data_IF_672487196279
#
_entry.id   IF_672487196279
#
_cell.length_a   1.000
_cell.length_b   1.000
_cell.length_c   1.000
_cell.angle_alpha   90.00
_cell.angle_beta   90.00
_cell.angle_gamma   90.00
#
_symmetry.space_group_name_H-M   'P 1'
#
loop_
_entity.id
_entity.type
_entity.pdbx_description
1 polymer ?
#
# COMPACT_ATOMS: atom_id res chain seq x y z
N UNK A 1 -9.02 10.84 -30.56
CA UNK A 1 -9.10 9.29 -29.98
C UNK A 1 -10.26 9.42 -28.72
N UNK A 2 -11.29 9.11 -28.40
CA UNK A 2 -12.12 9.23 -27.52
C UNK A 2 -11.51 8.03 -26.31
N UNK A 3 -11.43 8.41 -25.37
CA UNK A 3 -10.95 7.94 -24.31
C UNK A 3 -12.10 7.13 -23.70
N UNK A 4 -11.23 6.36 -22.90
CA UNK A 4 -12.43 5.08 -22.02
C UNK A 4 -13.10 5.34 -21.36
N UNK A 5 -14.65 5.27 -20.85
CA UNK A 5 -15.70 5.55 -20.11
C UNK A 5 -14.67 5.03 -18.70
N UNK A 6 -15.25 5.85 -17.85
CA UNK A 6 -14.73 5.21 -16.03
C UNK A 6 -15.81 6.23 -15.23
N UNK A 7 -14.96 6.15 -14.09
CA UNK A 7 -15.72 7.42 -13.03
C UNK A 7 -14.62 7.28 -11.76
N UNK A 8 -14.64 8.22 -10.90
CA UNK A 8 -13.98 8.15 -9.88
C UNK A 8 -13.61 6.67 -9.29
N UNK A 9 -12.28 6.74 -9.14
CA UNK A 9 -11.87 5.56 -8.07
C UNK A 9 -12.14 5.42 -6.67
N UNK A 10 -11.77 6.55 -5.93
CA UNK A 10 -12.19 6.26 -4.38
C UNK A 10 -13.36 7.94 -4.78
N UNK A 11 -13.80 7.75 -3.49
CA UNK A 11 -14.53 9.27 -2.18
C UNK A 11 -13.50 8.83 -1.43
N UNK A 12 -13.56 10.17 -1.12
CA UNK A 12 -12.59 10.53 0.19
C UNK A 12 -13.38 11.73 1.09
N UNK A 13 -13.41 11.23 2.49
CA UNK A 13 -14.18 12.10 3.05
C UNK A 13 -13.42 12.88 4.30
N UNK A 14 -13.58 13.93 5.01
CA UNK A 14 -12.91 13.65 6.35
C UNK A 14 -13.87 12.89 7.84
N UNK A 15 -13.70 12.26 8.54
CA UNK A 15 -14.37 11.89 9.52
C UNK A 15 -15.21 12.78 10.24
N UNK A 16 -16.57 12.62 10.50
CA UNK A 16 -17.42 13.44 11.24
C UNK A 16 -17.73 14.81 10.16
N UNK A 17 -17.07 14.71 8.51
CA UNK A 17 -17.75 15.43 7.83
C UNK A 17 -18.65 14.75 6.83
N UNK A 18 -19.68 15.40 6.48
CA UNK A 18 -20.59 15.21 5.30
C UNK A 18 -19.97 15.16 3.95
N UNK A 19 -19.43 16.02 4.08
CA UNK A 19 -19.02 16.36 2.74
C UNK A 19 -17.78 15.44 1.88
N UNK A 20 -18.02 14.95 0.96
CA UNK A 20 -17.11 13.92 -0.05
C UNK A 20 -16.67 14.72 -1.19
N UNK A 21 -15.12 14.24 -1.67
CA UNK A 21 -15.25 14.88 -3.03
C UNK A 21 -14.20 13.20 -3.13
N UNK A 22 -14.33 13.49 -4.87
CA UNK A 22 -13.99 12.00 -5.87
C UNK A 22 -12.17 12.45 -5.56
N UNK A 23 -11.90 10.90 -6.18
CA UNK A 23 -10.18 11.31 -6.01
C UNK A 23 -10.11 10.03 -7.42
N UNK A 24 -9.16 10.40 -8.25
CA UNK A 24 -8.61 9.47 -9.40
C UNK A 24 -9.96 8.93 -10.35
N UNK A 25 -9.25 8.07 -10.73
CA UNK A 25 -10.11 7.90 -12.31
C UNK A 25 -9.85 6.11 -12.42
N UNK A 26 -10.91 5.52 -12.67
CA UNK A 26 -11.20 3.95 -13.30
C UNK A 26 -11.90 3.91 -14.30
N UNK A 27 -11.34 3.13 -15.33
CA UNK A 27 -11.85 2.85 -16.40
C UNK A 27 -13.31 1.71 -16.44
N UNK A 28 -14.25 1.75 -16.60
CA UNK A 28 -15.66 0.78 -16.80
C UNK A 28 -15.11 -0.53 -16.77
N UNK A 29 -14.34 -0.98 -17.42
CA UNK A 29 -13.71 -2.24 -17.60
C UNK A 29 -12.65 -2.72 -16.52
N UNK A 30 -12.54 -1.63 -15.82
CA UNK A 30 -11.04 -1.92 -14.29
C UNK A 30 -9.87 -2.30 -14.81
N UNK A 31 -9.61 -1.83 -16.21
CA UNK A 31 -7.93 -2.01 -16.32
C UNK A 31 -6.93 -1.11 -16.51
N UNK A 32 -7.58 0.01 -16.11
CA UNK A 32 -6.88 1.75 -16.16
C UNK A 32 -7.09 2.20 -14.33
N UNK A 33 -6.66 2.22 -13.72
CA UNK A 33 -7.11 2.79 -12.57
C UNK A 33 -5.82 3.80 -11.89
N UNK A 34 -5.92 5.18 -11.21
CA UNK A 34 -5.08 6.01 -10.69
C UNK A 34 -6.00 6.54 -9.96
N UNK A 35 -5.08 7.40 -8.34
CA UNK A 35 -5.61 7.67 -7.64
C UNK A 35 -4.28 8.39 -6.67
N UNK A 36 -4.53 9.79 -6.47
CA UNK A 36 -3.45 10.45 -5.68
C UNK A 36 -3.01 10.19 -3.80
N UNK A 37 -4.27 8.80 -3.67
CA UNK A 37 -4.26 7.91 -2.57
C UNK A 37 -2.99 6.99 -2.45
N UNK A 38 -1.95 7.62 -1.83
CA UNK A 38 -0.41 6.59 -1.66
C UNK A 38 -1.43 5.78 -1.00
N UNK A 39 -0.57 4.56 -0.89
CA UNK A 39 -0.37 3.19 0.08
C UNK A 39 -1.64 2.25 0.28
N UNK A 40 -2.55 2.79 -0.87
CA UNK A 40 -3.73 2.50 -1.28
C UNK A 40 -3.87 0.76 -1.42
N UNK A 41 -2.11 0.02 -1.90
CA UNK A 41 -2.07 -1.13 -1.76
C UNK A 41 -1.50 -1.70 -0.74
N UNK A 42 -1.10 -0.82 0.23
CA UNK A 42 -0.21 -1.85 1.41
C UNK A 42 -1.52 -2.63 2.09
N UNK A 43 -2.96 -2.20 2.01
CA UNK A 43 -4.05 -3.11 2.61
C UNK A 43 -3.47 -4.95 1.65
N UNK A 44 -3.96 -5.51 2.63
CA UNK A 44 -3.82 -7.05 2.15
C UNK A 44 -4.81 -7.22 1.15
N UNK A 45 -5.87 -7.01 1.40
CA UNK A 45 -7.22 -7.58 0.98
C UNK A 45 -7.47 -6.88 -0.46
N UNK A 46 -7.27 -5.26 -0.51
CA UNK A 46 -7.27 -4.43 -1.65
C UNK A 46 -6.04 -5.09 -2.63
N UNK A 47 -5.28 -5.19 -2.02
CA UNK A 47 -3.95 -5.81 -3.33
C UNK A 47 -4.16 -6.80 -3.99
N UNK A 48 -5.06 -7.64 -3.09
CA UNK A 48 -5.20 -9.20 -3.82
C UNK A 48 -6.25 -9.23 -4.76
N UNK A 49 -7.37 -8.09 -4.29
CA UNK A 49 -8.05 -8.51 -5.62
C UNK A 49 -8.00 -8.20 -6.23
N UNK A 50 -6.92 -6.70 -6.82
CA UNK A 50 -6.78 -6.05 -7.93
C UNK A 50 -5.73 -7.20 -8.30
N UNK A 51 -4.67 -7.77 -7.79
CA UNK A 51 -3.92 -9.11 -8.61
C UNK A 51 -5.12 -10.49 -8.76
N UNK A 52 -6.23 -10.46 -8.35
CA UNK A 52 -6.62 -11.61 -8.44
C UNK A 52 -7.71 -11.44 -9.85
N UNK A 53 -7.55 -10.11 -10.00
CA UNK A 53 -8.60 -9.50 -11.44
C UNK A 53 -7.64 -10.05 -12.50
N UNK A 54 -6.24 -9.29 -12.18
CA UNK A 54 -5.44 -9.45 -13.33
C UNK A 54 -4.88 -11.34 -13.37
N UNK A 55 -5.01 -12.09 -12.68
CA UNK A 55 -4.67 -13.74 -12.52
C UNK A 55 -6.14 -14.21 -12.96
N UNK A 56 -7.38 -14.02 -12.90
CA UNK A 56 -8.70 -14.05 -13.91
C UNK A 56 -8.35 -14.11 -15.12
N UNK A 57 -8.19 -12.52 -15.89
CA UNK A 57 -7.68 -12.59 -17.33
C UNK A 57 -6.24 -13.22 -17.88
N UNK A 58 -5.37 -14.19 -16.97
CA UNK A 58 -4.48 -14.45 -16.83
C UNK A 58 -5.43 -16.48 -17.14
N UNK A 59 -6.00 -16.59 -16.83
CA UNK A 59 -6.88 -18.09 -16.54
C UNK A 59 -6.07 -18.99 -15.37
N UNK A 60 -5.76 -17.96 -14.31
CA UNK A 60 -4.89 -18.50 -13.11
C UNK A 60 -5.63 -18.30 -11.99
N UNK A 61 -6.05 -19.43 -11.00
CA UNK A 61 -6.58 -19.64 -9.90
C UNK A 61 -6.31 -18.56 -9.26
N UNK A 62 -7.36 -17.85 -8.06
CA UNK A 62 -7.12 -16.84 -7.26
C UNK A 62 -6.39 -17.24 -6.22
N UNK A 63 -5.78 -16.56 -5.59
CA UNK A 63 -4.82 -16.20 -4.33
C UNK A 63 -5.22 -15.69 -3.08
N UNK A 64 -5.04 -16.32 -1.63
CA UNK A 64 -5.85 -15.66 -0.82
C UNK A 64 -5.42 -14.50 -0.56
N UNK A 65 -5.52 -12.87 0.25
CA UNK A 65 -4.83 -11.98 0.73
C UNK A 65 -3.31 -12.79 1.74
N UNK A 66 -2.00 -12.49 1.63
CA UNK A 66 -1.12 -12.57 2.64
C UNK A 66 -1.12 -11.95 3.80
N UNK A 67 -0.67 -12.33 5.02
CA UNK A 67 -0.36 -11.77 6.24
C UNK A 67 0.06 -10.26 5.64
N UNK A 68 -0.37 -9.17 6.05
CA UNK A 68 -0.40 -7.52 5.76
C UNK A 68 1.06 -7.05 6.77
N UNK A 69 0.57 -5.60 6.82
CA UNK A 69 2.19 -4.86 7.57
C UNK A 69 2.50 -5.39 8.55
N UNK A 70 1.72 -6.46 9.66
CA UNK A 70 2.60 -7.44 10.66
C UNK A 70 3.67 -8.43 10.01
N UNK A 71 3.67 -8.71 9.10
CA UNK A 71 4.80 -8.80 8.69
C UNK A 71 6.41 -8.46 8.03
N UNK A 72 5.79 -6.44 8.19
CA UNK A 72 7.25 -5.40 7.83
C UNK A 72 7.67 -5.49 9.20
N UNK A 73 6.78 -5.14 10.21
CA UNK A 73 7.57 -5.30 11.79
C UNK A 73 8.60 -6.27 11.75
N UNK A 74 8.41 -7.86 11.55
CA UNK A 74 8.78 -9.10 11.43
C UNK A 74 10.63 -8.64 10.54
N UNK A 75 10.03 -7.67 9.80
CA UNK A 75 11.39 -7.43 8.89
C UNK A 75 12.38 -6.25 9.43
N UNK A 76 11.42 -5.34 10.27
CA UNK A 76 12.63 -4.08 10.91
C UNK A 76 12.65 -4.66 11.85
N UNK A 77 12.12 -5.68 12.32
CA UNK A 77 13.35 -5.94 14.02
C UNK A 77 14.53 -6.76 13.42
N UNK A 78 14.35 -7.85 12.25
CA UNK A 78 15.38 -8.45 11.79
C UNK A 78 16.28 -7.18 11.20
N UNK A 79 16.28 -6.20 10.70
CA UNK A 79 16.95 -5.03 10.20
C UNK A 79 17.39 -4.66 11.54
N UNK A 80 16.95 -4.54 12.54
CA UNK A 80 17.33 -4.10 13.98
C UNK A 80 18.48 -4.89 14.56
N UNK A 81 18.23 -5.77 14.44
CA UNK A 81 18.90 -7.39 15.11
C UNK A 81 20.45 -7.24 13.77
N UNK A 82 20.19 -7.17 12.97
CA UNK A 82 21.65 -7.27 12.18
C UNK A 82 22.29 -5.24 12.10
N UNK A 83 21.51 -4.44 12.36
CA UNK A 83 22.45 -3.47 13.11
C UNK A 83 22.67 -3.61 14.13
N UNK A 84 22.28 -3.94 15.27
CA UNK A 84 22.66 -4.11 16.50
C UNK A 84 24.13 -4.70 16.52
N UNK A 85 24.08 -6.05 15.81
CA UNK A 85 25.52 -7.17 15.86
C UNK A 85 26.83 -6.82 14.66
N UNK A 86 26.26 -5.37 13.80
CA UNK A 86 27.22 -5.41 13.11
C UNK A 86 27.59 -3.44 12.89
N UNK A 87 26.94 -3.00 13.76
CA UNK A 87 27.17 -0.98 14.04
C UNK A 87 27.23 -0.66 15.40
N UNK A 88 27.75 0.10 15.73
CA UNK A 88 28.34 0.60 16.79
C UNK A 88 26.87 2.04 16.83
N UNK A 89 25.53 1.23 17.42
CA UNK A 89 24.37 1.88 17.43
C UNK A 89 24.16 2.61 18.54
N UNK A 90 25.54 2.72 19.59
CA UNK A 90 25.86 4.26 20.68
C UNK A 90 26.55 5.14 20.01
N UNK A 91 26.98 5.43 19.41
CA UNK A 91 28.20 5.91 18.64
C UNK A 91 27.31 6.59 17.53
N UNK A 92 26.26 5.85 16.82
CA UNK A 92 25.09 6.25 16.27
C UNK A 92 24.27 7.70 16.37
N UNK A 93 23.89 7.09 17.38
CA UNK A 93 22.48 7.75 18.50
C UNK A 93 23.52 8.99 19.25
N UNK A 94 24.28 8.84 19.55
CA UNK A 94 25.46 10.35 20.18
C UNK A 94 25.18 11.28 19.19
N UNK A 95 25.75 10.45 17.56
CA UNK A 95 26.28 11.74 16.47
C UNK A 95 24.83 12.17 16.24
N UNK A 96 23.44 11.31 16.17
CA UNK A 96 22.13 12.14 15.96
C UNK A 96 21.26 12.98 16.95
N UNK A 97 22.61 13.17 17.85
CA UNK A 97 21.88 13.71 19.42
C UNK A 97 20.95 13.29 19.59
N UNK A 98 20.56 12.31 19.53
CA UNK A 98 19.84 11.26 20.28
C UNK A 98 20.15 10.49 21.80
N UNK A 99 20.33 11.15 23.13
CA UNK A 99 20.77 10.74 24.13
C UNK A 99 20.50 9.10 24.93
N UNK A 100 20.80 8.15 25.08
CA UNK A 100 20.30 7.28 25.75
C UNK A 100 20.10 7.46 26.77
#
# INVERSE_FOLDING_TARGET
MQGKRGHAFALIHEPGKSEAWEDGWVTDDKHIMGTYIHGVLDSPSFRAEILNRIRALKGLKARRPRKGRLARFAQHDKLADHFEKHCDIQRIFTLLGLKS
#
